data_IF_857762130916
#
_entry.id   IF_857762130916
#
_cell.length_a   1.000
_cell.length_b   1.000
_cell.length_c   1.000
_cell.angle_alpha   90.00
_cell.angle_beta   90.00
_cell.angle_gamma   90.00
#
_symmetry.space_group_name_H-M   'P 1'
#
loop_
_entity.id
_entity.type
_entity.pdbx_description
1 polymer ?
#
# COMPACT_ATOMS: atom_id res chain seq x y z
N UNK A 1 -5.85 -2.63 16.34
CA UNK A 1 -6.49 -1.15 16.31
C UNK A 1 -7.82 -1.46 16.50
N UNK A 2 -8.98 -1.18 17.23
CA UNK A 2 -10.49 -1.21 17.17
C UNK A 2 -11.07 -0.29 16.59
N UNK A 3 -12.06 -0.45 15.88
CA UNK A 3 -12.83 -0.25 14.82
C UNK A 3 -14.33 0.13 15.04
N UNK A 4 -15.27 0.74 15.06
CA UNK A 4 -16.95 0.33 15.56
C UNK A 4 -17.62 1.59 14.24
N UNK A 5 -18.66 0.81 13.72
CA UNK A 5 -19.30 1.17 13.19
C UNK A 5 -20.87 0.78 12.28
N UNK A 6 -21.58 1.34 11.97
CA UNK A 6 -23.39 0.45 12.02
C UNK A 6 -23.20 -0.86 11.22
N UNK A 7 -22.30 -1.02 10.47
CA UNK A 7 -22.23 -2.52 9.98
C UNK A 7 -20.56 -3.30 10.15
N UNK A 8 -20.42 -4.04 9.69
CA UNK A 8 -18.97 -5.01 9.64
C UNK A 8 -18.11 -4.02 8.44
N UNK A 9 -18.69 -4.17 7.05
CA UNK A 9 -18.64 -3.52 5.74
C UNK A 9 -18.33 -1.88 6.14
N UNK A 10 -18.80 -1.33 7.15
CA UNK A 10 -18.81 0.19 6.88
C UNK A 10 -17.85 0.64 8.05
N UNK A 11 -17.35 -0.49 8.90
CA UNK A 11 -15.98 -0.69 10.75
C UNK A 11 -14.80 -0.95 8.82
N UNK A 12 -14.78 -1.78 8.06
CA UNK A 12 -13.70 -1.64 7.72
C UNK A 12 -13.34 -1.00 6.73
N UNK A 13 -14.60 -0.28 6.24
CA UNK A 13 -14.29 0.79 5.14
C UNK A 13 -13.52 1.97 6.09
N UNK A 14 -14.00 2.25 7.34
CA UNK A 14 -13.29 2.85 8.45
C UNK A 14 -11.47 2.78 7.95
N UNK A 15 -11.63 1.52 8.96
CA UNK A 15 -10.29 1.31 8.75
C UNK A 15 -8.77 1.31 7.95
N UNK A 16 -9.73 0.65 6.75
CA UNK A 16 -9.08 0.90 5.45
C UNK A 16 -8.87 2.86 5.06
N UNK A 17 -9.77 3.02 5.59
CA UNK A 17 -9.06 4.51 5.19
C UNK A 17 -7.95 5.46 6.29
N UNK A 18 -7.99 5.17 7.93
CA UNK A 18 -7.55 5.22 8.84
C UNK A 18 -6.20 5.10 8.70
N UNK A 19 -6.29 3.78 8.08
CA UNK A 19 -4.61 2.85 7.95
C UNK A 19 -4.15 3.26 6.67
N UNK A 20 -4.92 3.79 5.91
CA UNK A 20 -4.33 4.30 3.83
C UNK A 20 -4.16 2.75 3.71
N UNK A 21 -4.45 1.68 4.17
CA UNK A 21 -3.96 0.17 3.34
C UNK A 21 -5.32 -0.73 3.25
N UNK A 22 -5.26 -1.40 1.79
CA UNK A 22 -6.18 -2.46 1.32
C UNK A 22 -6.47 -3.56 2.44
N UNK A 23 -7.68 -3.40 2.33
CA UNK A 23 -8.37 -4.62 3.13
C UNK A 23 -7.36 -6.08 2.98
N UNK A 24 -6.87 -6.42 2.23
CA UNK A 24 -6.38 -7.10 1.69
C UNK A 24 -4.71 -7.69 2.77
N UNK A 25 -4.19 -6.29 3.01
CA UNK A 25 -3.21 -6.18 3.94
C UNK A 25 -3.26 -6.31 5.34
N UNK A 26 -4.65 -6.14 5.89
CA UNK A 26 -4.82 -6.35 7.15
C UNK A 26 -5.81 -7.28 7.36
N UNK A 27 -5.21 -7.88 8.47
CA UNK A 27 -5.84 -8.72 9.25
C UNK A 27 -6.98 -8.62 10.34
N UNK A 28 -8.14 -8.65 10.11
CA UNK A 28 -9.45 -8.47 10.68
C UNK A 28 -10.21 -9.70 11.26
N UNK A 29 -10.41 -8.98 12.99
CA UNK A 29 -11.23 -9.91 13.79
C UNK A 29 -12.21 -9.11 14.03
N UNK A 30 -13.58 -10.28 13.97
CA UNK A 30 -14.47 -9.27 14.12
C UNK A 30 -14.78 -9.80 15.98
N UNK A 31 -15.33 -8.83 16.87
CA UNK A 31 -15.17 -8.12 18.06
C UNK A 31 -16.69 -8.81 18.31
N UNK A 32 -17.50 -7.86 17.84
CA UNK A 32 -19.00 -7.90 17.56
C UNK A 32 -20.09 -7.79 16.26
N UNK A 33 -20.51 -8.33 15.45
CA UNK A 33 -21.40 -7.97 14.74
C UNK A 33 -22.55 -6.79 15.12
N UNK A 34 -23.43 -6.28 14.46
CA UNK A 34 -24.43 -5.53 14.12
C UNK A 34 -25.76 -6.02 14.83
N UNK A 35 -26.30 -5.81 15.57
CA UNK A 35 -28.22 -6.43 15.35
C UNK A 35 -28.71 -4.95 15.45
N UNK A 36 -29.92 -5.61 14.88
CA UNK A 36 -31.03 -4.51 14.72
C UNK A 36 -32.20 -5.23 16.18
N UNK A 37 -32.01 -4.39 17.45
CA UNK A 37 -33.62 -4.81 18.46
C UNK A 37 -34.71 -4.65 17.23
N UNK A 38 -35.48 -6.13 17.61
CA UNK A 38 -36.79 -6.07 17.41
C UNK A 38 -37.72 -5.15 17.66
N UNK A 39 -38.72 -4.36 16.84
CA UNK A 39 -39.63 -3.75 17.09
C UNK A 39 -39.11 -1.81 17.75
N UNK A 40 -37.88 -1.74 17.35
CA UNK A 40 -37.65 -0.17 17.73
C UNK A 40 -37.14 0.54 18.89
N UNK A 41 -37.88 -0.63 19.76
CA UNK A 41 -37.20 0.02 21.45
C UNK A 41 -36.22 -0.60 21.97
N UNK A 42 -35.52 -1.87 21.47
CA UNK A 42 -34.19 -2.11 21.75
C UNK A 42 -32.97 -1.31 20.84
N UNK A 43 -31.99 -0.37 21.21
CA UNK A 43 -31.22 0.01 20.65
C UNK A 43 -30.29 -0.70 19.49
N UNK A 44 -30.14 -0.32 18.51
CA UNK A 44 -29.15 -1.03 17.64
C UNK A 44 -27.61 -0.98 18.57
N UNK A 45 -27.16 -2.30 18.11
CA UNK A 45 -25.75 -2.68 18.51
C UNK A 45 -24.80 -2.54 17.54
N UNK A 46 -23.73 -2.01 17.24
CA UNK A 46 -22.93 -1.62 16.34
C UNK A 46 -21.85 -3.08 16.38
N UNK A 47 -21.81 -3.07 14.84
CA UNK A 47 -20.92 -3.94 14.61
C UNK A 47 -18.86 -2.94 14.78
N UNK A 48 -18.52 -4.20 15.25
CA UNK A 48 -17.10 -3.82 16.09
C UNK A 48 -16.01 -5.04 15.55
N UNK A 49 -14.61 -4.14 15.14
CA UNK A 49 -13.49 -5.14 14.64
C UNK A 49 -12.71 -4.67 15.68
N UNK A 50 -11.20 -5.90 15.29
CA UNK A 50 -10.45 -5.54 15.72
C UNK A 50 -9.36 -5.61 14.42
N UNK A 51 -8.41 -4.73 13.87
CA UNK A 51 -7.45 -4.64 13.03
C UNK A 51 -6.31 -4.89 13.12
N UNK A 52 -5.41 -5.52 12.21
CA UNK A 52 -4.27 -5.41 12.62
C UNK A 52 -3.20 -5.82 11.54
N UNK A 53 -2.44 -4.57 10.76
CA UNK A 53 -1.67 -4.43 9.59
C UNK A 53 -0.82 -5.90 9.38
N UNK A 54 -1.00 -6.78 8.11
CA UNK A 54 -0.29 -7.82 7.78
C UNK A 54 1.38 -7.48 7.84
N UNK A 55 1.93 -8.09 8.27
CA UNK A 55 3.60 -8.38 7.98
C UNK A 55 3.82 -8.56 6.66
N UNK A 56 4.47 -8.05 6.01
CA UNK A 56 4.55 -8.25 4.81
C UNK A 56 6.45 -8.62 4.80
N UNK A 57 7.12 -9.99 3.88
CA UNK A 57 8.62 -10.03 4.17
C UNK A 57 8.92 -9.02 2.97
N UNK A 58 10.18 -8.63 3.18
CA UNK A 58 10.88 -7.68 2.92
C UNK A 58 11.23 -8.06 1.19
N UNK A 59 11.73 -9.29 1.19
CA UNK A 59 11.57 -9.69 -0.58
C UNK A 59 10.16 -9.79 -1.04
N UNK A 60 9.68 -9.93 -0.45
CA UNK A 60 7.95 -9.56 -1.66
C UNK A 60 7.81 -8.08 -1.90
N UNK A 61 8.26 -7.16 -0.71
CA UNK A 61 8.37 -5.93 -0.53
C UNK A 61 9.44 -5.02 -2.24
N UNK A 62 10.39 -5.88 -2.21
CA UNK A 62 11.52 -5.53 -3.25
C UNK A 62 10.67 -6.29 -4.75
N UNK A 63 10.56 -7.51 -4.82
CA UNK A 63 9.72 -7.96 -5.80
C UNK A 63 8.63 -6.44 -6.20
N UNK A 64 7.35 -6.34 -5.36
CA UNK A 64 6.27 -5.14 -5.47
C UNK A 64 6.95 -4.05 -5.85
N UNK A 65 8.28 -3.52 -5.26
CA UNK A 65 8.93 -1.84 -5.69
C UNK A 65 9.15 -2.34 -7.27
N UNK A 66 9.77 -3.56 -7.67
CA UNK A 66 9.97 -3.34 -8.57
C UNK A 66 9.06 -3.70 -9.90
N UNK A 67 7.98 -4.29 -9.48
CA UNK A 67 6.59 -4.62 -10.34
C UNK A 67 5.86 -2.98 -10.43
N UNK A 68 6.12 -2.34 -9.77
CA UNK A 68 5.49 -0.89 -9.51
C UNK A 68 6.05 -0.19 -10.74
N UNK A 69 7.76 -0.45 -10.43
CA UNK A 69 8.48 0.91 -11.41
C UNK A 69 8.21 0.23 -12.81
N UNK A 70 8.15 -1.16 -12.94
CA UNK A 70 8.56 -1.23 -14.46
C UNK A 70 6.98 -1.04 -14.93
N UNK A 71 5.72 -1.03 -14.11
CA UNK A 71 4.74 -0.78 -14.62
C UNK A 71 4.64 0.96 -15.22
N UNK A 72 5.28 1.14 -14.44
CA UNK A 72 5.02 3.15 -14.76
C UNK A 72 5.96 3.06 -15.97
N UNK A 73 7.35 2.67 -15.77
CA UNK A 73 8.35 3.00 -17.35
C UNK A 73 7.17 2.03 -18.30
N UNK A 74 6.64 0.78 -19.03
CA UNK A 74 5.56 0.45 -19.29
C UNK A 74 5.33 1.50 -20.19
N UNK A 75 4.48 2.40 -19.60
CA UNK A 75 4.05 3.80 -19.97
C UNK A 75 4.37 4.79 -20.64
N UNK A 76 5.72 4.92 -20.73
CA UNK A 76 7.17 5.46 -21.16
C UNK A 76 7.15 5.20 -22.66
N UNK A 77 7.03 4.12 -23.09
CA UNK A 77 7.70 3.32 -24.32
C UNK A 77 8.94 3.23 -24.65
N UNK A 78 9.89 2.75 -23.47
CA UNK A 78 11.09 3.24 -23.35
C UNK A 78 11.69 1.80 -23.05
N UNK A 79 12.41 1.18 -23.82
CA UNK A 79 13.59 0.16 -23.72
C UNK A 79 14.16 -0.06 -21.97
N UNK A 80 13.73 -1.00 -20.60
CA UNK A 80 14.34 -0.31 -19.68
C UNK A 80 14.03 -1.96 -19.45
N UNK A 81 15.29 -1.90 -18.08
CA UNK A 81 15.68 -3.16 -17.31
C UNK A 81 15.22 -2.61 -16.06
N UNK A 82 14.62 -3.06 -15.25
CA UNK A 82 14.67 -2.99 -13.63
C UNK A 82 15.79 -3.93 -12.77
N UNK A 83 16.45 -3.77 -11.99
CA UNK A 83 16.75 -4.61 -11.12
C UNK A 83 16.71 -3.99 -10.00
N UNK A 84 16.37 -4.81 -8.62
CA UNK A 84 16.34 -4.35 -7.59
C UNK A 84 17.07 -5.39 -6.70
N UNK A 85 17.19 -4.40 -5.20
CA UNK A 85 18.00 -4.99 -4.48
C UNK A 85 17.74 -4.57 -2.96
N UNK A 86 18.17 -5.55 -2.03
CA UNK A 86 18.04 -5.31 -0.92
C UNK A 86 18.70 -5.05 0.42
N UNK A 87 19.06 -3.85 0.96
CA UNK A 87 19.93 -3.76 1.98
C UNK A 87 18.49 -4.07 3.29
N UNK A 88 19.18 -3.85 4.72
CA UNK A 88 18.73 -4.00 5.60
C UNK A 88 17.46 -3.36 5.86
N UNK A 89 17.67 -2.12 5.51
CA UNK A 89 16.49 -0.42 5.68
C UNK A 89 16.24 0.07 4.30
N UNK A 90 16.79 -0.51 3.16
CA UNK A 90 16.55 0.47 1.12
C UNK A 90 16.17 -0.98 1.01
N UNK A 91 15.48 -0.48 -0.03
CA UNK A 91 15.26 -0.89 -1.71
C UNK A 91 15.76 0.01 -2.35
N UNK A 92 16.71 -0.25 -3.53
CA UNK A 92 17.73 -0.01 -4.36
C UNK A 92 17.25 -0.68 -5.52
N UNK A 93 16.78 0.51 -6.04
CA UNK A 93 16.02 0.39 -7.82
C UNK A 93 16.79 1.00 -9.12
N UNK A 94 17.27 -0.27 -9.66
CA UNK A 94 18.43 0.46 -10.71
C UNK A 94 17.70 0.35 -11.86
N UNK A 95 17.65 1.58 -12.61
CA UNK A 95 16.87 1.34 -13.82
C UNK A 95 18.04 1.61 -15.35
N UNK A 96 17.89 0.30 -16.06
CA UNK A 96 19.19 0.20 -16.57
C UNK A 96 18.25 0.78 -18.28
N UNK A 97 18.87 1.67 -18.90
CA UNK A 97 17.96 2.18 -20.15
C UNK A 97 19.01 3.06 -21.49
N UNK A 98 18.76 2.59 -22.64
CA UNK A 98 19.20 3.43 -23.89
C UNK A 98 19.09 4.99 -23.99
N UNK A 99 17.61 5.73 -23.12
CA UNK A 99 17.03 6.74 -22.84
C UNK A 99 17.57 7.28 -21.91
N UNK A 100 18.54 7.14 -21.05
CA UNK A 100 18.20 7.90 -19.71
C UNK A 100 18.21 8.87 -19.28
N UNK A 101 18.20 9.78 -20.33
CA UNK A 101 18.30 11.55 -20.22
C UNK A 101 16.56 11.91 -20.08
N UNK A 102 15.92 10.78 -20.50
CA UNK A 102 14.14 11.52 -20.27
C UNK A 102 14.19 11.09 -18.66
N UNK A 103 14.39 9.82 -18.56
CA UNK A 103 14.22 9.41 -17.19
C UNK A 103 15.16 10.04 -15.99
N UNK A 104 15.97 10.70 -16.16
CA UNK A 104 16.62 11.85 -15.32
C UNK A 104 16.44 12.80 -15.10
N UNK A 105 15.64 13.34 -16.54
CA UNK A 105 14.79 14.44 -16.46
C UNK A 105 16.10 15.85 -16.22
N UNK A 106 15.31 17.28 -16.36
CA UNK A 106 15.84 18.16 -15.99
C UNK A 106 16.08 18.63 -14.82
N UNK A 107 17.55 18.23 -13.98
CA UNK A 107 18.41 18.36 -12.65
C UNK A 107 17.71 17.29 -11.90
N UNK A 108 17.60 16.38 -12.47
CA UNK A 108 17.01 14.88 -11.33
C UNK A 108 15.50 14.77 -11.19
N UNK A 109 14.49 16.05 -11.84
CA UNK A 109 13.31 16.04 -10.86
C UNK A 109 12.00 14.45 -11.58
N UNK A 110 12.42 14.19 -12.73
CA UNK A 110 12.01 12.66 -13.17
C UNK A 110 12.46 11.98 -12.57
N UNK A 111 13.58 11.29 -12.27
CA UNK A 111 13.98 10.61 -10.58
C UNK A 111 13.21 10.69 -9.68
N UNK A 112 12.98 11.78 -9.11
CA UNK A 112 13.06 11.80 -8.49
C UNK A 112 11.11 11.76 -8.08
N UNK A 113 10.62 12.35 -8.97
CA UNK A 113 9.22 12.07 -8.88
C UNK A 113 8.67 10.59 -9.13
N UNK A 114 9.74 9.87 -10.17
CA UNK A 114 9.73 8.31 -10.30
C UNK A 114 9.68 7.76 -8.48
N UNK A 115 10.81 8.00 -8.46
CA UNK A 115 11.31 7.64 -6.57
C UNK A 115 10.21 7.82 -5.62
N UNK A 116 9.23 9.13 -5.35
CA UNK A 116 8.68 9.57 -4.67
C UNK A 116 7.28 8.57 -5.18
N UNK A 117 6.83 8.51 -6.46
CA UNK A 117 5.45 7.42 -6.74
C UNK A 117 5.61 6.31 -6.32
N UNK A 118 6.77 5.47 -6.98
CA UNK A 118 7.49 3.95 -6.15
C UNK A 118 7.21 3.86 -4.52
N UNK A 119 7.76 4.77 -3.94
CA UNK A 119 7.75 4.47 -2.29
C UNK A 119 6.32 5.05 -1.83
N UNK A 120 5.43 6.23 -2.62
CA UNK A 120 3.68 6.11 -2.11
C UNK A 120 3.15 5.08 -2.82
N UNK A 121 3.49 4.57 -3.34
CA UNK A 121 2.54 3.30 -4.01
C UNK A 121 2.67 2.30 -2.94
N UNK A 122 4.10 1.85 -2.83
CA UNK A 122 4.34 0.66 -1.91
C UNK A 122 4.26 0.82 -0.37
N UNK A 123 3.99 2.08 0.29
CA UNK A 123 3.42 2.28 1.42
C UNK A 123 1.99 2.05 1.72
N UNK A 124 0.96 2.57 0.47
CA UNK A 124 -0.13 2.24 0.49
C UNK A 124 -0.44 0.12 0.29
N UNK A 125 0.32 -0.22 0.00
CA UNK A 125 -0.06 -1.23 -0.30
C UNK A 125 0.52 -2.59 0.90
N UNK A 126 1.53 -2.00 1.74
CA UNK A 126 2.44 -2.81 2.29
C UNK A 126 2.29 -2.19 3.37
N UNK A 127 2.22 -0.83 3.75
CA UNK A 127 1.82 -0.44 5.29
C UNK A 127 3.11 0.09 6.10
N UNK A 128 4.67 -0.32 5.37
CA UNK A 128 5.75 -0.26 5.25
C UNK A 128 6.20 1.07 5.48
N UNK A 129 7.45 1.43 6.24
CA UNK A 129 8.03 2.93 5.66
C UNK A 129 9.31 2.03 5.13
N UNK A 130 9.39 1.90 3.67
CA UNK A 130 10.40 1.17 3.64
C UNK A 130 10.63 2.39 2.27
N UNK A 131 12.39 2.89 2.82
CA UNK A 131 12.80 3.55 1.68
C UNK A 131 13.55 2.89 0.10
N UNK A 132 12.69 3.44 -0.87
CA UNK A 132 13.21 3.17 -2.02
C UNK A 132 14.30 4.27 -2.77
N UNK A 133 15.53 3.68 -3.42
CA UNK A 133 16.37 5.03 -3.59
C UNK A 133 17.10 4.17 -5.10
#
# INVERSE_FOLDING_TARGET
MEFEEKTIEEAIALACQSLGLPRESLEIEVLSRESSGIFGIFGSKKAKIRVTPKEVPIQNTVQQAKDILTRILDYIEVPTVVEAESTDDQISLNIISNGSGLLIGKRGKTLQALQYLVSKILQREVGENVSVV
#
